data_IF_089483395296
#
_entry.id   IF_089483395296
#
_cell.length_a   1.000
_cell.length_b   1.000
_cell.length_c   1.000
_cell.angle_alpha   90.00
_cell.angle_beta   90.00
_cell.angle_gamma   90.00
#
_symmetry.space_group_name_H-M   'P 1'
#
loop_
_entity.id
_entity.type
_entity.pdbx_description
1 polymer ?
#
# COMPACT_ATOMS: atom_id res chain seq x y z
N UNK A 1 57.74 -21.20 -15.44
CA UNK A 1 56.53 -22.51 -15.51
C UNK A 1 56.32 -22.20 -13.70
N UNK A 2 55.27 -21.30 -13.61
CA UNK A 2 54.63 -21.27 -12.27
C UNK A 2 52.82 -20.89 -12.83
N UNK A 3 52.12 -22.00 -12.98
CA UNK A 3 50.85 -21.42 -13.63
C UNK A 3 49.82 -20.79 -13.16
N UNK A 4 49.50 -19.35 -13.85
CA UNK A 4 48.79 -18.60 -13.58
C UNK A 4 46.83 -19.66 -13.17
N UNK A 5 46.51 -19.36 -12.14
CA UNK A 5 45.58 -19.90 -12.05
C UNK A 5 44.39 -19.46 -12.78
N UNK A 6 43.89 -20.57 -13.80
CA UNK A 6 42.47 -19.84 -14.57
C UNK A 6 41.25 -19.72 -13.44
N UNK A 7 40.85 -19.23 -12.44
CA UNK A 7 39.99 -18.32 -12.29
C UNK A 7 39.13 -18.62 -13.14
N UNK A 8 37.69 -19.03 -13.02
CA UNK A 8 37.21 -19.09 -13.96
C UNK A 8 35.98 -18.14 -13.93
N UNK A 9 35.98 -17.04 -15.30
CA UNK A 9 35.95 -15.94 -16.33
C UNK A 9 34.23 -16.35 -16.19
N UNK A 10 33.46 -16.11 -14.89
CA UNK A 10 32.00 -16.51 -14.49
C UNK A 10 31.52 -15.82 -15.53
N UNK A 11 30.56 -16.10 -16.05
CA UNK A 11 29.58 -15.11 -17.30
C UNK A 11 29.32 -13.92 -16.63
N UNK A 12 29.07 -12.39 -17.56
CA UNK A 12 28.66 -11.29 -17.04
C UNK A 12 27.41 -11.30 -16.73
N UNK A 13 26.86 -10.67 -15.56
CA UNK A 13 25.72 -10.04 -15.00
C UNK A 13 24.77 -9.46 -16.14
N UNK A 14 23.31 -9.93 -16.32
CA UNK A 14 22.47 -10.01 -17.27
C UNK A 14 21.55 -8.85 -16.74
N UNK A 15 21.00 -8.29 -17.86
CA UNK A 15 20.31 -7.08 -17.96
C UNK A 15 18.62 -7.47 -17.54
N UNK A 16 18.12 -8.87 -17.96
CA UNK A 16 17.27 -9.17 -17.96
C UNK A 16 17.11 -10.14 -16.46
N UNK A 17 18.23 -10.50 -15.80
CA UNK A 17 17.86 -10.83 -14.19
C UNK A 17 17.84 -10.35 -13.82
N UNK A 18 18.52 -9.02 -14.02
CA UNK A 18 18.35 -7.52 -12.88
C UNK A 18 17.21 -7.16 -13.26
N UNK A 19 16.48 -7.44 -14.07
CA UNK A 19 14.78 -6.31 -14.28
C UNK A 19 13.89 -7.50 -13.32
N UNK A 20 14.42 -8.40 -13.74
CA UNK A 20 13.66 -10.02 -12.67
C UNK A 20 13.32 -9.63 -11.26
N UNK A 21 14.95 -9.44 -10.79
CA UNK A 21 15.24 -9.32 -9.54
C UNK A 21 14.45 -8.09 -8.87
N UNK A 22 14.11 -6.90 -10.28
CA UNK A 22 13.71 -5.72 -9.73
C UNK A 22 12.51 -6.22 -9.69
N UNK A 23 11.57 -6.76 -10.41
CA UNK A 23 10.23 -6.51 -10.61
C UNK A 23 9.69 -7.31 -9.17
N UNK A 24 10.33 -8.82 -8.65
CA UNK A 24 9.70 -9.77 -7.52
C UNK A 24 10.79 -8.96 -6.43
N UNK A 25 11.67 -8.07 -6.12
CA UNK A 25 12.34 -8.16 -5.13
C UNK A 25 12.75 -6.56 -4.94
N UNK A 26 12.51 -5.91 -5.83
CA UNK A 26 13.45 -4.15 -5.84
C UNK A 26 12.97 -3.69 -5.20
N UNK A 27 11.98 -3.53 -4.00
CA UNK A 27 11.97 -2.81 -2.98
C UNK A 27 12.30 -3.04 -1.71
N UNK A 28 12.99 -4.32 -1.78
CA UNK A 28 14.30 -5.07 -0.90
C UNK A 28 15.30 -4.87 -1.22
N UNK A 29 15.82 -4.19 -2.74
CA UNK A 29 16.86 -4.28 -3.30
C UNK A 29 17.78 -5.31 -3.96
N UNK A 30 16.71 -6.39 -3.92
CA UNK A 30 17.31 -7.48 -4.74
C UNK A 30 18.24 -7.67 -5.88
N UNK A 31 18.08 -6.37 -7.04
CA UNK A 31 18.32 -6.57 -8.22
C UNK A 31 20.30 -5.98 -7.29
N UNK A 32 19.79 -5.13 -6.55
CA UNK A 32 21.45 -4.42 -6.28
C UNK A 32 22.25 -5.51 -5.99
N UNK A 33 22.03 -6.38 -4.59
CA UNK A 33 22.46 -7.60 -4.32
C UNK A 33 22.79 -8.28 -5.70
N UNK A 34 21.97 -8.61 -6.14
CA UNK A 34 22.58 -9.43 -7.57
C UNK A 34 23.81 -8.38 -8.52
N UNK A 35 23.87 -7.16 -8.63
CA UNK A 35 24.43 -6.14 -9.49
C UNK A 35 25.83 -6.37 -8.36
N UNK A 36 26.22 -6.90 -7.26
CA UNK A 36 27.18 -6.53 -6.06
C UNK A 36 27.24 -5.30 -5.63
N UNK A 37 26.31 -4.62 -5.62
CA UNK A 37 25.85 -2.89 -4.78
C UNK A 37 25.58 -3.22 -3.32
N UNK A 38 25.89 -3.99 -2.47
CA UNK A 38 25.71 -4.03 -1.30
C UNK A 38 25.19 -2.71 -0.24
N UNK A 39 26.03 -1.97 -0.52
CA UNK A 39 25.47 -0.88 0.34
C UNK A 39 24.06 -0.18 -0.26
N UNK A 40 24.50 -0.75 -1.60
CA UNK A 40 22.95 0.57 -2.10
C UNK A 40 21.93 -0.21 -1.58
N UNK A 41 21.99 -1.78 -1.61
CA UNK A 41 21.38 -2.85 -1.51
C UNK A 41 20.53 -2.82 -0.07
N UNK A 42 21.17 -2.63 0.82
CA UNK A 42 21.02 -2.40 2.10
C UNK A 42 20.41 -1.19 2.58
N UNK A 43 20.96 -0.07 1.51
CA UNK A 43 19.97 0.86 2.10
C UNK A 43 18.44 1.15 1.61
N UNK A 44 18.59 0.51 0.13
CA UNK A 44 17.16 0.26 -0.78
C UNK A 44 16.23 -0.38 0.32
N UNK A 45 16.43 -1.77 1.65
CA UNK A 45 16.09 -2.57 2.25
C UNK A 45 15.80 -1.65 3.55
N UNK A 46 16.69 -0.70 4.09
CA UNK A 46 16.28 -0.33 5.73
C UNK A 46 15.18 0.88 5.19
N UNK A 47 14.77 1.62 4.11
CA UNK A 47 13.71 2.83 3.52
C UNK A 47 13.14 2.44 2.48
N UNK A 48 12.83 0.61 2.41
CA UNK A 48 11.67 0.44 1.67
C UNK A 48 11.48 0.84 0.50
N UNK A 49 12.85 0.62 -0.44
CA UNK A 49 12.61 0.83 -1.88
C UNK A 49 13.07 2.31 -2.05
N UNK A 50 13.79 3.56 -0.88
CA UNK A 50 13.81 4.59 -0.91
C UNK A 50 12.96 5.25 -0.48
N UNK A 51 12.43 5.36 0.19
CA UNK A 51 11.03 6.13 0.13
C UNK A 51 9.61 6.00 -0.50
N UNK A 52 10.10 4.59 -1.04
CA UNK A 52 9.11 4.47 -2.84
C UNK A 52 9.27 5.01 -3.73
N UNK A 53 10.26 6.00 -4.04
CA UNK A 53 10.74 6.52 -5.31
C UNK A 53 12.17 6.00 -5.66
N UNK A 54 12.81 5.71 -4.88
CA UNK A 54 14.03 4.76 -5.44
C UNK A 54 14.15 3.72 -5.64
N UNK A 55 13.24 2.77 -6.08
CA UNK A 55 13.02 1.47 -6.05
C UNK A 55 12.39 1.77 -8.02
N UNK A 56 11.74 3.21 -8.49
CA UNK A 56 11.37 3.37 -9.44
C UNK A 56 12.37 4.13 -10.31
N UNK A 57 13.32 4.90 -9.76
CA UNK A 57 14.96 5.52 -10.21
C UNK A 57 15.43 4.89 -10.30
N UNK A 58 15.76 3.45 -10.27
CA UNK A 58 16.52 2.42 -10.78
C UNK A 58 16.14 1.15 -11.60
N UNK A 59 14.81 1.83 -12.38
CA UNK A 59 14.55 1.78 -13.70
C UNK A 59 15.10 1.72 -14.64
N UNK A 60 15.48 2.95 -14.77
CA UNK A 60 16.79 3.63 -15.80
C UNK A 60 18.14 3.56 -15.58
N UNK A 61 18.37 2.83 -14.12
CA UNK A 61 19.65 3.10 -14.04
C UNK A 61 20.33 1.54 -14.02
N UNK A 62 19.12 0.41 -14.21
CA UNK A 62 20.17 -0.82 -14.18
C UNK A 62 20.78 -1.11 -15.18
N UNK A 63 20.51 -0.85 -16.69
CA UNK A 63 21.50 -1.18 -17.46
C UNK A 63 22.94 -0.55 -17.44
N UNK A 64 22.84 0.94 -17.06
CA UNK A 64 24.78 1.34 -16.35
C UNK A 64 24.97 0.31 -15.25
N UNK A 65 24.34 -0.04 -14.24
CA UNK A 65 24.71 -0.99 -13.29
C UNK A 65 25.35 -2.02 -13.98
N UNK A 66 24.94 -2.83 -14.62
CA UNK A 66 24.99 -3.94 -15.29
C UNK A 66 26.47 -4.00 -16.25
N UNK A 67 26.38 -2.97 -17.21
CA UNK A 67 27.40 -2.14 -18.24
C UNK A 67 28.61 -1.92 -16.67
N UNK A 68 28.56 -1.53 -15.49
CA UNK A 68 29.29 -1.11 -14.96
C UNK A 68 30.04 -2.13 -14.15
N UNK A 69 29.17 -3.69 -13.95
CA UNK A 69 29.59 -4.53 -13.55
C UNK A 69 29.99 -5.65 -14.00
N UNK A 70 29.91 -5.65 -15.46
CA UNK A 70 30.48 -6.54 -15.95
C UNK A 70 31.83 -5.91 -16.78
N UNK A 71 32.35 -4.51 -16.28
CA UNK A 71 33.59 -3.85 -16.67
C UNK A 71 33.16 -3.58 -18.56
N UNK A 72 32.52 -3.07 -18.71
CA UNK A 72 32.42 -2.85 -20.22
C UNK A 72 33.22 -1.47 -20.47
N UNK A 73 33.82 -2.06 -22.07
CA UNK A 73 35.11 -1.08 -22.02
C UNK A 73 34.60 0.36 -22.55
N UNK A 74 33.23 0.76 -23.50
CA UNK A 74 32.91 1.94 -23.65
C UNK A 74 32.61 2.55 -22.64
N UNK A 75 32.17 2.33 -21.53
CA UNK A 75 31.57 2.92 -20.11
C UNK A 75 32.70 3.09 -19.16
N UNK A 76 33.49 2.27 -19.30
CA UNK A 76 34.87 2.40 -18.43
C UNK A 76 36.19 3.69 -19.04
N UNK A 77 35.75 3.50 -20.16
CA UNK A 77 36.51 4.78 -21.15
C UNK A 77 35.81 6.04 -20.76
N UNK A 78 34.67 6.54 -20.37
CA UNK A 78 33.86 7.33 -19.99
C UNK A 78 33.91 8.02 -18.99
N UNK A 79 33.87 6.79 -17.93
CA UNK A 79 34.58 7.02 -16.44
C UNK A 79 35.85 7.74 -16.42
N UNK A 80 36.67 6.62 -16.93
CA UNK A 80 38.49 7.15 -16.46
C UNK A 80 38.51 8.88 -17.38
N UNK A 81 37.86 9.07 -18.35
CA UNK A 81 37.78 10.67 -18.83
C UNK A 81 37.34 11.29 -17.66
N UNK A 82 36.42 11.10 -17.50
CA UNK A 82 35.44 12.14 -16.22
C UNK A 82 37.02 12.11 -15.03
N UNK A 83 37.33 10.65 -14.65
CA UNK A 83 38.63 11.07 -13.54
C UNK A 83 39.58 12.01 -14.02
N UNK A 84 40.19 11.98 -15.37
CA UNK A 84 41.25 12.87 -15.63
C UNK A 84 40.82 14.02 -16.14
N UNK A 85 39.52 14.36 -16.17
CA UNK A 85 39.37 16.02 -16.39
C UNK A 85 38.68 16.88 -14.64
N UNK A 86 38.34 15.59 -13.79
CA UNK A 86 38.38 16.03 -12.55
C UNK A 86 38.85 15.83 -11.47
N UNK A 87 40.10 16.17 -10.50
CA UNK A 87 41.03 15.63 -10.07
C UNK A 87 39.68 14.99 -8.75
N UNK A 88 38.64 15.73 -8.57
CA UNK A 88 37.70 15.15 -7.17
C UNK A 88 36.50 15.07 -7.99
N UNK A 89 35.29 14.02 -7.53
CA UNK A 89 34.44 13.71 -7.97
C UNK A 89 33.57 15.22 -7.71
N UNK A 90 32.63 15.49 -9.17
CA UNK A 90 32.19 16.60 -9.08
C UNK A 90 30.54 16.56 -8.09
N UNK A 91 30.18 17.70 -7.72
CA UNK A 91 29.05 17.77 -6.27
C UNK A 91 27.67 17.18 -7.43
N UNK A 92 27.43 16.34 -6.79
CA UNK A 92 25.70 15.91 -6.94
C UNK A 92 24.63 16.08 -5.54
N UNK A 93 23.67 16.97 -6.18
CA UNK A 93 22.30 17.66 -5.84
C UNK A 93 21.93 16.19 -5.05
N UNK A 94 21.77 14.97 -6.26
CA UNK A 94 20.65 13.91 -5.86
C UNK A 94 21.43 13.06 -4.50
N UNK A 95 23.04 12.91 -4.47
CA UNK A 95 23.71 12.04 -3.70
C UNK A 95 23.72 13.08 -2.38
N UNK A 96 23.88 14.21 -2.43
CA UNK A 96 24.14 15.15 -1.02
C UNK A 96 22.31 15.19 -0.37
N UNK A 97 21.27 15.38 -1.49
CA UNK A 97 19.80 14.70 -0.76
C UNK A 97 19.94 13.76 -0.17
N UNK A 98 20.37 12.25 -0.70
CA UNK A 98 20.52 11.44 -0.16
C UNK A 98 21.11 10.90 0.80
N UNK A 99 22.27 11.48 1.14
CA UNK A 99 23.38 11.44 2.38
C UNK A 99 22.67 12.21 3.48
N UNK A 100 22.01 13.32 3.18
CA UNK A 100 20.90 14.23 4.35
C UNK A 100 19.63 13.23 4.89
N UNK A 101 19.00 12.58 3.64
CA UNK A 101 18.02 11.71 4.19
C UNK A 101 18.34 10.26 5.05
N UNK A 102 19.45 9.20 4.64
CA UNK A 102 19.63 8.81 5.13
C UNK A 102 20.24 8.67 6.49
N UNK A 103 21.51 10.24 6.29
CA UNK A 103 21.69 10.41 7.85
C UNK A 103 20.38 10.66 8.89
N UNK A 104 19.68 11.36 8.39
CA UNK A 104 18.62 11.29 9.17
C UNK A 104 17.84 10.45 9.31
N UNK A 105 17.51 9.52 8.81
CA UNK A 105 16.79 8.15 9.20
C UNK A 105 17.46 7.33 10.24
N UNK A 106 18.90 7.45 10.21
CA UNK A 106 19.70 6.28 11.34
C UNK A 106 20.01 7.54 12.46
N UNK A 107 20.29 8.64 12.35
CA UNK A 107 20.76 8.97 13.75
C UNK A 107 19.54 9.26 14.32
N UNK A 108 18.07 9.91 13.81
CA UNK A 108 16.93 9.61 14.52
C UNK A 108 16.34 8.56 14.65
N UNK A 109 16.56 7.06 14.15
CA UNK A 109 16.59 5.73 14.51
C UNK A 109 17.40 5.62 15.64
N UNK A 110 18.74 5.64 16.19
CA UNK A 110 19.06 5.74 16.95
C UNK A 110 18.78 6.77 18.40
N UNK A 111 18.28 8.07 18.00
CA UNK A 111 17.09 8.66 18.97
C UNK A 111 16.25 8.21 19.49
N UNK A 112 15.59 7.75 18.46
CA UNK A 112 13.67 7.24 19.11
C UNK A 112 13.99 5.37 19.55
N UNK A 113 15.32 5.01 19.48
CA UNK A 113 15.63 3.54 20.28
C UNK A 113 16.36 3.72 21.26
N UNK A 114 16.44 4.94 22.32
CA UNK A 114 16.99 5.35 23.12
C UNK A 114 15.50 5.54 24.67
N UNK A 115 15.29 4.93 25.43
CA UNK A 115 14.15 4.91 26.01
C UNK A 115 14.07 6.24 26.76
N UNK A 116 12.88 6.84 27.09
CA UNK A 116 12.35 7.97 27.41
C UNK A 116 12.24 7.90 28.95
N UNK A 117 11.98 7.12 29.66
CA UNK A 117 12.01 6.31 31.01
C UNK A 117 13.03 5.85 31.13
N UNK A 118 13.50 6.20 32.80
CA UNK A 118 14.46 5.33 33.09
C UNK A 118 14.49 4.01 33.77
N UNK A 119 15.04 2.84 33.25
CA UNK A 119 15.06 1.68 33.00
C UNK A 119 16.10 1.28 34.88
N UNK A 120 15.31 0.45 35.87
CA UNK A 120 15.51 0.28 37.04
C UNK A 120 16.44 1.04 37.48
N UNK A 121 16.09 2.42 37.91
CA UNK A 121 16.51 3.15 37.82
C UNK A 121 18.17 4.07 37.17
N UNK A 122 18.28 3.52 36.24
CA UNK A 122 19.20 3.91 35.11
C UNK A 122 18.45 4.83 34.53
N UNK A 123 19.40 6.13 34.04
CA UNK A 123 18.70 7.33 33.04
C UNK A 123 19.90 6.60 31.77
N UNK A 124 19.33 6.07 30.90
CA UNK A 124 20.22 5.96 29.88
C UNK A 124 20.39 6.73 28.52
N UNK A 125 20.02 8.29 29.27
CA UNK A 125 19.91 9.51 27.98
C UNK A 125 21.49 9.93 27.72
N UNK A 126 22.71 9.42 28.18
CA UNK A 126 23.84 9.54 27.59
C UNK A 126 24.34 8.54 26.16
N UNK A 127 23.41 7.77 25.92
CA UNK A 127 23.12 7.17 24.65
C UNK A 127 23.37 7.92 23.42
N UNK A 128 22.36 9.45 23.64
CA UNK A 128 22.61 10.43 23.19
C UNK A 128 23.49 10.98 21.82
N UNK A 129 24.78 10.48 23.01
CA UNK A 129 26.12 10.79 22.12
C UNK A 129 26.98 9.55 21.19
N UNK A 130 25.36 8.45 21.04
CA UNK A 130 26.01 7.89 19.70
C UNK A 130 24.49 8.43 18.80
N UNK A 131 24.15 9.57 18.55
CA UNK A 131 23.53 10.12 17.98
C UNK A 131 24.32 10.48 16.41
N UNK A 132 25.27 11.13 16.43
CA UNK A 132 26.08 12.29 15.62
C UNK A 132 26.75 10.83 14.34
N UNK A 133 26.63 9.23 15.87
CA UNK A 133 27.75 8.40 14.79
C UNK A 133 26.76 7.90 13.65
N UNK A 134 25.67 7.47 14.58
CA UNK A 134 24.16 7.05 13.19
C UNK A 134 24.34 7.88 11.98
N UNK A 135 24.06 9.31 12.20
CA UNK A 135 24.11 10.59 11.36
C UNK A 135 25.58 10.56 10.49
N UNK A 136 26.35 10.57 11.08
CA UNK A 136 27.35 10.54 10.29
C UNK A 136 27.49 9.01 9.23
N UNK A 137 27.47 8.10 10.11
CA UNK A 137 27.59 6.36 9.01
C UNK A 137 26.72 6.43 7.90
N UNK A 138 25.60 6.96 8.26
CA UNK A 138 24.37 7.56 6.59
C UNK A 138 24.94 8.01 6.03
N UNK A 139 25.49 9.28 5.69
CA UNK A 139 26.33 10.13 5.33
C UNK A 139 27.26 9.42 4.64
N UNK A 140 28.51 8.63 5.53
CA UNK A 140 29.62 7.97 4.84
C UNK A 140 29.02 7.04 4.01
N UNK A 141 28.25 5.90 4.08
CA UNK A 141 27.52 5.11 3.33
C UNK A 141 26.69 5.64 1.61
N UNK A 142 26.19 6.85 2.00
CA UNK A 142 25.79 7.20 0.84
C UNK A 142 26.96 7.45 -0.12
N UNK A 143 27.96 8.15 0.45
CA UNK A 143 28.86 8.83 0.22
C UNK A 143 29.71 8.21 -0.71
N UNK A 144 30.13 6.90 -0.17
CA UNK A 144 31.11 5.47 -0.72
C UNK A 144 30.43 4.54 -2.00
N UNK A 145 29.01 4.56 -2.31
CA UNK A 145 28.23 3.96 -3.79
C UNK A 145 28.62 4.45 -4.52
N UNK A 146 29.15 3.22 -5.62
CA UNK A 146 29.62 3.20 -6.71
C UNK A 146 31.05 3.56 -6.88
N UNK A 147 31.65 4.37 -7.83
CA UNK A 147 32.82 4.95 -7.93
C UNK A 147 33.44 6.37 -7.32
N UNK A 148 32.51 6.21 -6.04
CA UNK A 148 33.27 7.40 -5.29
C UNK A 148 33.36 6.91 -3.84
N UNK A 149 34.32 7.69 -3.28
CA UNK A 149 34.76 6.96 -1.60
C UNK A 149 35.51 8.02 -0.99
N UNK A 150 35.43 7.84 0.37
CA UNK A 150 36.03 8.82 1.62
C UNK A 150 36.19 8.20 2.72
N UNK A 151 36.68 8.89 3.22
CA UNK A 151 36.91 8.21 5.03
C UNK A 151 36.18 8.68 5.91
N UNK A 152 35.35 7.96 6.69
CA UNK A 152 34.41 8.32 7.91
C UNK A 152 34.97 9.43 8.41
N UNK A 153 35.92 9.58 8.83
CA UNK A 153 36.48 10.63 10.18
C UNK A 153 36.14 11.80 10.08
N UNK A 154 35.89 12.54 8.82
CA UNK A 154 35.83 13.99 8.72
C UNK A 154 34.20 14.08 8.83
N UNK A 155 33.16 13.06 8.30
CA UNK A 155 31.96 13.40 8.73
C UNK A 155 31.50 12.78 10.27
N UNK A 156 32.41 12.16 10.73
CA UNK A 156 32.12 11.99 12.47
C UNK A 156 32.70 13.22 12.97
N UNK A 157 33.72 13.36 12.95
CA UNK A 157 34.24 14.59 13.60
C UNK A 157 33.47 15.98 13.65
N UNK A 158 32.92 15.92 12.44
CA UNK A 158 32.09 17.60 12.18
C UNK A 158 30.47 17.25 12.44
N UNK A 159 30.09 16.04 12.67
CA UNK A 159 29.02 15.28 13.32
C UNK A 159 28.91 16.30 14.57
N UNK A 160 29.84 15.37 15.52
CA UNK A 160 30.13 15.79 16.92
C UNK A 160 30.48 16.95 17.16
N UNK A 161 31.19 17.90 16.16
CA UNK A 161 31.59 19.01 16.49
C UNK A 161 30.07 20.09 16.69
N UNK A 162 29.16 20.04 15.65
CA UNK A 162 27.93 20.42 15.43
C UNK A 162 27.15 19.88 16.39
N UNK A 163 27.20 18.29 16.81
CA UNK A 163 26.24 18.27 18.02
C UNK A 163 26.28 19.08 19.01
N UNK A 164 27.71 19.67 19.36
CA UNK A 164 27.33 20.92 20.40
C UNK A 164 26.21 22.15 20.59
N UNK A 165 25.51 21.77 19.20
CA UNK A 165 24.67 23.06 19.23
C UNK A 165 23.84 22.91 19.71
N UNK A 166 23.59 21.46 20.44
CA UNK A 166 22.39 20.97 20.92
C UNK A 166 21.83 22.34 22.58
N UNK A 167 23.53 22.13 23.10
CA UNK A 167 23.41 22.96 24.43
C UNK A 167 23.30 24.05 24.32
N UNK A 168 22.94 24.66 22.82
CA UNK A 168 22.69 25.92 22.07
C UNK A 168 21.53 26.66 22.11
N UNK A 169 20.96 25.49 21.14
CA UNK A 169 19.53 25.63 20.57
C UNK A 169 18.63 25.15 21.51
N UNK A 170 17.55 24.79 21.79
CA UNK A 170 16.80 23.77 22.74
C UNK A 170 15.82 23.33 21.71
N UNK A 171 15.83 23.73 20.48
CA UNK A 171 14.46 23.14 19.14
C UNK A 171 15.65 21.53 18.94
N UNK A 172 14.57 20.88 18.81
CA UNK A 172 16.13 19.55 18.24
C UNK A 172 16.06 19.47 17.04
N UNK A 173 14.49 20.33 15.94
CA UNK A 173 15.04 20.15 14.69
C UNK A 173 15.66 21.25 14.00
N UNK A 174 16.33 22.19 15.14
CA UNK A 174 17.77 23.51 14.39
C UNK A 174 18.98 22.25 14.63
N UNK A 175 19.32 22.21 15.83
CA UNK A 175 20.61 21.35 16.20
C UNK A 175 20.86 19.95 15.50
N UNK A 176 19.81 19.13 15.21
CA UNK A 176 19.63 18.40 14.29
C UNK A 176 19.98 18.40 13.02
N UNK A 177 19.65 19.33 12.63
CA UNK A 177 18.79 19.99 11.02
C UNK A 177 21.05 20.08 10.35
N UNK A 178 20.89 21.10 11.46
CA UNK A 178 22.73 21.71 11.59
C UNK A 178 23.92 20.55 11.59
N UNK A 179 23.51 19.57 12.57
CA UNK A 179 24.78 18.49 12.63
C UNK A 179 24.72 17.62 11.22
N UNK A 180 23.47 17.45 10.23
CA UNK A 180 23.29 16.57 9.35
C UNK A 180 23.73 17.06 8.25
N UNK A 181 23.46 18.78 8.04
CA UNK A 181 23.87 19.15 7.08
C UNK A 181 25.86 19.50 6.50
N UNK A 182 26.07 19.99 7.99
CA UNK A 182 27.45 20.37 8.37
C UNK A 182 28.24 19.23 8.34
N UNK A 183 28.14 17.79 8.72
CA UNK A 183 28.41 16.28 8.22
C UNK A 183 28.34 16.19 6.73
N UNK A 184 27.60 16.23 6.29
CA UNK A 184 27.07 15.68 4.75
C UNK A 184 27.90 16.84 4.07
N UNK A 185 28.11 17.98 4.21
CA UNK A 185 29.22 19.05 3.42
C UNK A 185 30.58 18.79 3.90
N UNK A 186 30.67 18.66 4.99
CA UNK A 186 32.12 18.21 5.42
C UNK A 186 32.89 17.33 4.62
N UNK A 187 31.84 15.71 4.58
CA UNK A 187 32.11 15.06 3.68
C UNK A 187 32.35 14.88 2.17
N UNK A 188 31.74 15.72 1.66
CA UNK A 188 31.47 16.15 -0.10
C UNK A 188 32.92 16.94 -0.41
N UNK A 189 32.83 17.74 0.69
CA UNK A 189 34.23 18.92 0.31
C UNK A 189 35.15 18.46 0.38
N UNK A 190 35.61 17.62 2.04
CA UNK A 190 37.10 17.68 2.18
C UNK A 190 37.28 16.28 2.24
N UNK A 191 36.14 14.84 2.57
CA UNK A 191 36.57 13.43 2.53
C UNK A 191 36.28 12.70 1.01
N UNK A 192 35.46 13.64 0.17
CA UNK A 192 35.10 12.53 -1.53
C UNK A 192 36.42 12.63 -1.92
N UNK A 193 36.71 11.27 -2.52
CA UNK A 193 37.33 10.45 -3.69
C UNK A 193 37.22 10.25 -4.85
N UNK A 194 37.71 9.81 -5.70
CA UNK A 194 37.16 9.26 -7.06
C UNK A 194 37.62 7.58 -6.60
N UNK A 195 37.17 6.38 -7.03
CA UNK A 195 37.31 5.09 -6.63
C UNK A 195 37.98 4.52 -7.76
N UNK A 196 39.01 4.39 -8.38
CA UNK A 196 39.61 4.28 -9.43
C UNK A 196 39.60 3.03 -9.56
N UNK A 197 39.51 1.64 -9.14
CA UNK A 197 39.76 0.33 -9.74
C UNK A 197 38.23 0.20 -8.73
N UNK A 198 37.84 -1.41 -9.49
CA UNK A 198 36.39 -1.84 -8.86
C UNK A 198 37.24 -2.58 -7.23
N UNK A 199 35.91 -2.32 -6.34
CA UNK A 199 36.08 -3.05 -4.96
C UNK A 199 36.54 -4.63 -5.32
N UNK A 200 37.26 -5.59 -5.08
CA UNK A 200 37.77 -6.70 -4.52
C UNK A 200 36.30 -7.34 -4.08
N UNK A 201 36.23 -8.55 -5.27
CA UNK A 201 34.69 -9.43 -4.90
C UNK A 201 34.84 -10.02 -3.61
N UNK A 202 34.42 -9.64 -2.58
CA UNK A 202 34.05 -10.70 -1.83
C UNK A 202 33.23 -12.33 -2.19
N UNK A 203 33.95 -13.19 -0.86
CA UNK A 203 32.64 -14.37 -1.39
C UNK A 203 31.37 -13.75 -0.79
N UNK A 204 30.28 -14.68 -1.86
CA UNK A 204 28.86 -15.11 -1.28
C UNK A 204 28.59 -14.44 -0.27
N UNK A 205 28.97 -16.18 0.87
CA UNK A 205 29.21 -15.82 2.29
C UNK A 205 29.08 -15.00 2.87
N UNK A 206 30.24 -14.14 2.98
CA UNK A 206 31.07 -13.00 3.35
C UNK A 206 29.48 -11.99 3.51
N UNK A 207 29.41 -11.76 2.03
CA UNK A 207 28.45 -10.42 1.91
C UNK A 207 27.40 -10.64 2.46
N UNK A 208 26.55 -11.87 2.36
CA UNK A 208 25.79 -12.16 3.22
C UNK A 208 25.78 -12.09 4.46
N UNK A 209 26.91 -12.69 5.27
CA UNK A 209 27.23 -12.17 6.58
C UNK A 209 27.15 -11.07 7.18
N UNK A 210 27.96 -9.85 6.33
CA UNK A 210 27.78 -8.57 6.51
C UNK A 210 26.65 -8.15 6.45
N UNK A 211 25.76 -8.59 5.69
CA UNK A 211 24.28 -7.64 5.45
C UNK A 211 23.72 -7.89 6.32
N UNK A 212 23.77 -9.22 6.74
CA UNK A 212 22.42 -9.96 7.87
C UNK A 212 22.99 -9.34 9.29
N UNK A 213 24.62 -9.10 9.43
CA UNK A 213 24.48 -8.77 10.81
C UNK A 213 24.45 -6.70 10.91
N UNK A 214 24.39 -6.33 9.60
CA UNK A 214 24.31 -4.98 9.15
C UNK A 214 22.29 -5.05 9.68
N UNK A 215 21.60 -5.86 9.15
CA UNK A 215 20.22 -5.93 9.58
C UNK A 215 20.03 -6.16 10.67
N UNK A 216 20.46 -7.00 11.10
CA UNK A 216 20.04 -7.44 12.83
C UNK A 216 20.55 -6.25 13.72
N UNK A 217 21.13 -5.50 13.14
CA UNK A 217 21.84 -4.01 14.14
C UNK A 217 20.81 -2.48 13.66
N UNK A 218 20.22 -3.25 12.62
CA UNK A 218 19.01 -1.68 12.43
C UNK A 218 18.01 -2.58 13.10
N UNK A 219 17.44 -3.75 12.64
CA UNK A 219 16.11 -4.39 13.39
C UNK A 219 15.97 -4.08 14.38
N UNK A 220 17.45 -4.49 15.27
CA UNK A 220 17.77 -4.14 16.75
C UNK A 220 17.10 -3.02 17.59
N UNK A 221 17.89 -1.30 16.81
CA UNK A 221 17.33 -0.64 16.78
C UNK A 221 16.14 -0.36 16.66
N UNK A 222 15.16 -1.06 15.66
CA UNK A 222 13.51 -0.82 15.88
C UNK A 222 12.94 -1.86 16.87
N UNK A 223 13.37 -2.48 17.17
CA UNK A 223 12.92 -3.37 18.23
C UNK A 223 13.07 -2.34 19.72
N UNK A 224 14.19 -2.06 20.64
CA UNK A 224 14.19 -1.33 21.00
C UNK A 224 13.30 -0.14 21.11
N UNK A 225 12.74 0.36 19.94
CA UNK A 225 12.19 1.11 19.69
C UNK A 225 10.41 1.03 20.47
N UNK A 226 10.40 0.00 19.57
CA UNK A 226 9.00 -0.33 19.34
C UNK A 226 8.85 -1.33 21.01
N UNK A 227 9.75 -1.90 21.93
CA UNK A 227 9.58 -2.17 23.19
C UNK A 227 9.62 -0.95 24.25
N UNK A 228 10.40 -0.23 24.24
CA UNK A 228 10.59 1.00 25.00
C UNK A 228 9.40 1.92 24.60
N UNK A 229 9.96 2.91 23.72
CA UNK A 229 9.21 3.68 23.49
C UNK A 229 7.55 4.12 22.28
N UNK A 230 7.81 2.89 21.77
CA UNK A 230 6.07 2.18 21.08
C UNK A 230 4.96 2.67 21.95
N UNK A 231 3.97 3.21 21.61
CA UNK A 231 2.94 3.72 22.58
C UNK A 231 1.62 3.57 21.18
N UNK A 232 0.61 3.12 21.56
CA UNK A 232 -0.57 2.87 20.56
C UNK A 232 -1.55 3.52 21.79
N UNK A 233 -2.45 4.20 21.01
CA UNK A 233 -3.63 5.02 21.48
C UNK A 233 -5.05 4.75 21.32
N UNK A 234 -5.91 3.99 22.49
CA UNK A 234 -6.76 3.39 22.27
C UNK A 234 -7.94 4.80 21.53
N UNK A 235 -9.26 4.23 21.14
CA UNK A 235 -10.61 5.29 20.63
C UNK A 235 -11.11 6.07 21.73
N UNK A 236 -10.66 5.55 23.13
CA UNK A 236 -10.91 6.82 24.52
C UNK A 236 -9.34 7.92 24.49
N UNK A 237 -8.45 7.47 23.81
CA UNK A 237 -7.22 8.27 24.18
C UNK A 237 -6.47 8.10 25.35
N UNK A 238 -6.31 6.73 25.53
CA UNK A 238 -5.52 6.06 26.57
C UNK A 238 -4.40 5.50 25.93
N UNK A 239 -3.05 5.86 26.42
CA UNK A 239 -2.15 5.22 25.61
C UNK A 239 -1.51 4.36 26.23
N UNK A 240 -1.25 2.76 25.60
CA UNK A 240 -1.15 1.84 26.26
C UNK A 240 0.82 1.29 25.36
N UNK A 241 1.70 0.70 26.33
CA UNK A 241 2.71 0.19 25.70
C UNK A 241 2.74 -0.66 24.33
N UNK A 242 3.16 -0.38 23.24
CA UNK A 242 3.18 -1.52 22.17
C UNK A 242 3.73 -3.01 22.33
N UNK A 243 4.51 -3.26 23.72
CA UNK A 243 4.94 -4.61 24.10
C UNK A 243 3.94 -5.21 24.24
N UNK A 244 3.09 -4.52 25.88
CA UNK A 244 2.16 -5.10 26.57
C UNK A 244 0.83 -5.18 25.56
N UNK A 245 0.56 -4.10 24.51
CA UNK A 245 -1.03 -4.25 23.83
C UNK A 245 -0.35 -5.25 22.95
N UNK A 246 0.67 -5.94 22.05
CA UNK A 246 0.79 -7.03 21.51
C UNK A 246 0.87 -8.35 22.02
N UNK A 247 1.37 -8.61 23.74
CA UNK A 247 1.24 -9.48 24.48
C UNK A 247 -0.35 -9.83 24.81
N UNK A 248 -0.91 -8.56 24.97
CA UNK A 248 -2.35 -8.76 25.48
C UNK A 248 -3.55 -9.40 24.17
N UNK A 249 -2.75 -9.05 23.08
CA UNK A 249 -3.29 -9.37 21.56
C UNK A 249 -3.32 -10.71 21.61
N UNK A 250 -1.79 -11.37 21.86
CA UNK A 250 -1.72 -12.79 21.54
C UNK A 250 -1.94 -13.65 23.23
N UNK A 251 -2.34 -13.52 23.91
CA UNK A 251 -3.16 -13.82 24.73
C UNK A 251 -4.73 -13.41 25.14
N UNK A 252 -5.15 -12.40 24.07
CA UNK A 252 -6.65 -13.03 23.91
C UNK A 252 -7.67 -13.98 23.75
N UNK A 253 -8.86 -13.99 23.95
CA UNK A 253 -9.78 -15.05 23.61
C UNK A 253 -9.91 -14.98 22.71
N UNK A 254 -10.23 -14.24 21.95
CA UNK A 254 -10.39 -13.51 19.99
C UNK A 254 -8.88 -14.45 19.42
N UNK A 255 -7.75 -14.59 19.76
CA UNK A 255 -6.64 -15.28 19.52
C UNK A 255 -6.39 -16.61 19.15
N UNK A 256 -6.41 -16.94 21.04
CA UNK A 256 -6.90 -18.52 21.41
C UNK A 256 -8.01 -18.75 20.79
N UNK A 257 -9.37 -18.38 20.18
CA UNK A 257 -10.21 -19.03 19.54
C UNK A 257 -9.57 -19.03 17.91
N UNK A 258 -9.18 -17.63 17.54
CA UNK A 258 -8.76 -18.49 16.35
C UNK A 258 -7.76 -19.25 15.83
N UNK A 259 -6.80 -19.51 16.90
CA UNK A 259 -5.64 -20.17 16.73
C UNK A 259 -6.26 -21.92 17.12
N UNK A 260 -7.33 -22.11 18.21
CA UNK A 260 -8.16 -23.36 17.72
C UNK A 260 -8.56 -23.62 16.39
N UNK A 261 -9.29 -22.57 16.21
CA UNK A 261 -9.82 -22.65 14.87
C UNK A 261 -9.31 -23.07 13.55
N UNK A 262 -8.14 -22.48 13.32
CA UNK A 262 -7.22 -22.48 12.64
C UNK A 262 -6.70 -24.23 12.69
N UNK A 263 -6.47 -24.76 13.76
CA UNK A 263 -6.05 -25.86 14.49
C UNK A 263 -7.22 -27.14 13.42
N UNK A 264 -8.10 -26.76 14.36
CA UNK A 264 -9.37 -27.81 14.07
C UNK A 264 -9.54 -27.97 12.62
N UNK A 265 -9.55 -26.82 11.82
CA UNK A 265 -9.91 -26.86 10.62
C UNK A 265 -8.05 -27.49 9.86
N UNK A 266 -7.26 -27.31 10.43
CA UNK A 266 -6.25 -28.62 9.91
C UNK A 266 -6.59 -29.38 10.23
N UNK A 267 -6.79 -30.16 11.67
CA UNK A 267 -7.03 -31.75 11.62
C UNK A 267 -8.30 -31.60 10.89
N UNK A 268 -9.29 -30.95 10.48
CA UNK A 268 -10.17 -31.64 10.05
C UNK A 268 -10.28 -31.56 8.12
N UNK A 269 -8.87 -30.88 7.59
CA UNK A 269 -8.10 -30.93 6.13
C UNK A 269 -7.38 -32.43 6.39
N UNK A 270 -6.86 -32.76 7.09
CA UNK A 270 -6.15 -33.79 7.83
C UNK A 270 -6.93 -35.04 7.23
N UNK A 271 -8.17 -35.29 7.63
CA UNK A 271 -9.18 -36.58 7.84
C UNK A 271 -9.94 -36.06 6.34
N UNK A 272 -10.33 -35.16 6.24
CA UNK A 272 -11.31 -34.83 5.14
C UNK A 272 -10.53 -34.42 3.68
N UNK A 273 -9.51 -34.09 3.79
CA UNK A 273 -9.02 -33.55 2.36
C UNK A 273 -8.96 -32.00 2.36
N UNK A 274 -8.16 -31.18 1.91
CA UNK A 274 -8.23 -29.52 1.64
C UNK A 274 -9.63 -29.27 0.64
N UNK A 275 -10.28 -29.79 -0.11
CA UNK A 275 -10.63 -29.99 -0.99
C UNK A 275 -12.31 -29.59 -0.41
N UNK A 276 -12.64 -30.70 0.69
CA UNK A 276 -13.91 -30.20 1.81
C UNK A 276 -13.96 -29.21 2.59
N UNK A 277 -12.53 -29.10 3.03
CA UNK A 277 -12.57 -27.74 3.86
C UNK A 277 -12.70 -26.53 2.97
N UNK A 278 -12.20 -26.57 2.10
CA UNK A 278 -11.91 -24.66 0.76
C UNK A 278 -14.16 -25.34 0.58
N UNK A 279 -14.90 -26.31 0.15
CA UNK A 279 -16.12 -26.73 -0.84
C UNK A 279 -17.04 -25.39 0.65
N UNK A 280 -16.96 -26.30 2.28
CA UNK A 280 -17.27 -25.62 3.22
C UNK A 280 -17.11 -23.96 3.55
N UNK A 281 -15.55 -23.84 3.36
CA UNK A 281 -15.55 -22.27 3.27
C UNK A 281 -16.25 -21.33 2.43
N UNK A 282 -16.23 -22.15 1.46
CA UNK A 282 -17.03 -21.33 0.01
C UNK A 282 -18.51 -21.26 0.71
N UNK A 283 -18.95 -22.69 0.61
CA UNK A 283 -20.94 -22.32 1.35
C UNK A 283 -20.87 -21.39 2.39
N UNK A 284 -19.99 -21.02 3.19
CA UNK A 284 -19.48 -20.42 4.55
C UNK A 284 -19.96 -19.30 4.16
N UNK A 285 -19.46 -18.80 2.83
CA UNK A 285 -18.79 -17.35 2.52
C UNK A 285 -19.75 -16.94 1.70
N UNK A 286 -21.20 -17.36 1.48
CA UNK A 286 -22.74 -17.00 0.80
C UNK A 286 -23.36 -16.47 1.82
N UNK A 287 -22.74 -15.72 2.03
CA UNK A 287 -23.70 -14.71 3.27
C UNK A 287 -25.19 -14.30 2.35
N UNK A 288 -25.58 -14.50 1.45
CA UNK A 288 -26.57 -14.33 0.58
C UNK A 288 -27.89 -15.68 0.79
N UNK A 289 -26.87 -16.80 0.67
CA UNK A 289 -27.40 -18.31 0.34
C UNK A 289 -27.90 -18.14 -1.20
N UNK A 290 -27.53 -17.11 -2.05
CA UNK A 290 -28.15 -16.78 -3.33
C UNK A 290 -27.24 -18.24 -4.20
N UNK A 291 -25.92 -18.85 -4.26
CA UNK A 291 -25.33 -19.96 -4.97
C UNK A 291 -26.14 -21.00 -4.27
N UNK A 292 -26.25 -20.96 -2.99
CA UNK A 292 -26.57 -22.36 -2.96
C UNK A 292 -27.87 -22.97 -3.05
N UNK A 293 -28.60 -21.28 -2.73
CA UNK A 293 -30.20 -21.20 -3.40
C UNK A 293 -30.32 -22.09 -4.66
N UNK A 294 -29.68 -21.50 -6.10
CA UNK A 294 -29.81 -22.14 -6.94
C UNK A 294 -28.88 -23.45 -7.08
N UNK A 295 -28.02 -24.25 -6.21
CA UNK A 295 -27.47 -25.40 -6.21
C UNK A 295 -28.75 -26.26 -5.92
N UNK A 296 -29.69 -25.78 -4.83
CA UNK A 296 -30.57 -26.65 -4.28
C UNK A 296 -31.80 -26.94 -5.51
N UNK A 297 -32.49 -25.91 -5.95
CA UNK A 297 -32.91 -25.68 -7.13
C UNK A 297 -32.54 -26.34 -8.69
N UNK A 298 -30.78 -27.13 -8.56
CA UNK A 298 -30.30 -27.01 -9.63
C UNK A 298 -30.87 -26.54 -10.92
N UNK A 299 -30.40 -25.49 -10.96
CA UNK A 299 -30.54 -24.23 -11.95
C UNK A 299 -29.18 -23.62 -12.03
N UNK A 300 -29.22 -22.79 -13.25
CA UNK A 300 -27.87 -21.70 -13.42
C UNK A 300 -28.00 -20.47 -12.92
N UNK A 301 -27.09 -19.62 -12.66
CA UNK A 301 -27.38 -18.61 -11.83
C UNK A 301 -28.76 -17.53 -13.24
N UNK A 302 -27.95 -17.40 -14.32
CA UNK A 302 -28.91 -17.16 -15.28
C UNK A 302 -30.11 -17.66 -15.56
N UNK A 303 -30.55 -18.33 -15.41
CA UNK A 303 -31.79 -19.36 -15.02
C UNK A 303 -32.64 -18.17 -15.07
N UNK A 304 -33.92 -18.34 -16.03
CA UNK A 304 -35.04 -17.35 -16.19
C UNK A 304 -35.87 -17.67 -14.91
N UNK A 305 -37.14 -16.39 -14.22
CA UNK A 305 -38.07 -16.78 -13.90
C UNK A 305 -38.75 -18.11 -14.07
N UNK A 306 -38.89 -18.14 -15.08
CA UNK A 306 -40.09 -19.04 -15.70
C UNK A 306 -39.47 -20.87 -15.06
N UNK A 307 -38.15 -20.37 -15.58
CA UNK A 307 -37.38 -21.85 -15.14
C UNK A 307 -37.11 -22.31 -13.49
N UNK A 308 -37.26 -21.21 -12.56
CA UNK A 308 -36.85 -21.59 -11.32
C UNK A 308 -37.85 -21.47 -11.06
N UNK A 309 -39.51 -21.22 -11.49
CA UNK A 309 -40.24 -21.56 -10.30
C UNK A 309 -41.04 -22.60 -11.68
N UNK A 310 -40.68 -23.56 -12.35
CA UNK A 310 -41.11 -24.76 -12.91
C UNK A 310 -40.06 -25.59 -12.10
N UNK A 311 -38.84 -25.64 -11.69
CA UNK A 311 -38.26 -26.57 -10.83
C UNK A 311 -38.56 -26.85 -10.02
N UNK A 312 -38.91 -25.43 -8.86
CA UNK A 312 -39.53 -25.65 -7.76
C UNK A 312 -40.47 -26.39 -7.41
N UNK A 313 -41.74 -26.00 -8.61
CA UNK A 313 -42.50 -27.09 -8.40
C UNK A 313 -42.74 -28.26 -8.81
N UNK A 314 -41.72 -29.08 -9.78
CA UNK A 314 -41.26 -29.77 -10.11
C UNK A 314 -40.85 -30.73 -8.75
N UNK A 315 -39.50 -30.24 -7.50
CA UNK A 315 -38.90 -30.61 -6.38
C UNK A 315 -40.16 -30.42 -5.27
N UNK A 316 -40.93 -29.60 -5.39
CA UNK A 316 -42.22 -29.52 -4.10
C UNK A 316 -43.20 -30.95 -4.07
N UNK A 317 -43.42 -31.16 -5.60
CA UNK A 317 -44.21 -32.66 -5.81
C UNK A 317 -43.77 -33.48 -5.26
N UNK A 318 -42.41 -33.59 -5.65
CA UNK A 318 -41.38 -34.94 -5.34
C UNK A 318 -41.62 -34.99 -4.39
N UNK A 319 -41.00 -34.12 -3.16
CA UNK A 319 -40.64 -33.83 -2.09
C UNK A 319 -41.21 -33.65 -0.62
N UNK A 320 -43.08 -33.57 -1.39
CA UNK A 320 -44.08 -33.24 -0.70
C UNK A 320 -44.51 -34.36 0.50
N UNK A 321 -44.32 -33.62 1.59
CA UNK A 321 -44.62 -34.82 2.99
C UNK A 321 -45.46 -35.85 2.24
N UNK A 322 -46.53 -35.32 2.33
CA UNK A 322 -47.98 -36.13 2.10
C UNK A 322 -47.91 -37.09 1.01
N UNK A 323 -46.89 -37.19 0.15
CA UNK A 323 -46.79 -37.84 -0.67
C UNK A 323 -45.96 -39.26 -0.13
N UNK A 324 -45.21 -39.43 0.27
CA UNK A 324 -43.89 -40.06 1.25
C UNK A 324 -44.36 -40.59 2.33
N UNK A 325 -45.33 -41.76 2.17
CA UNK A 325 -45.99 -42.84 3.42
C UNK A 325 -44.98 -43.55 4.17
N UNK A 326 -43.45 -43.58 4.01
CA UNK A 326 -42.31 -44.41 4.49
C UNK A 326 -41.99 -43.25 6.28
N UNK A 327 -41.81 -43.44 6.85
CA UNK A 327 -41.97 -43.00 8.13
C UNK A 327 -40.56 -42.74 8.63
N UNK A 328 -39.52 -43.61 7.73
CA UNK A 328 -38.21 -43.41 7.73
C UNK A 328 -37.44 -42.33 6.90
N UNK A 329 -38.14 -41.63 5.83
CA UNK A 329 -38.28 -41.09 4.66
C UNK A 329 -38.65 -39.33 4.67
N UNK A 330 -39.81 -39.94 5.46
CA UNK A 330 -40.77 -38.65 5.62
C UNK A 330 -39.81 -37.74 6.27
N UNK A 331 -38.62 -38.04 7.36
CA UNK A 331 -38.32 -36.91 7.99
C UNK A 331 -37.05 -35.86 6.84
N UNK A 332 -36.50 -37.17 6.08
CA UNK A 332 -35.44 -36.75 4.99
C UNK A 332 -36.22 -35.59 3.80
N UNK A 333 -37.80 -36.07 3.69
CA UNK A 333 -38.66 -35.32 2.48
C UNK A 333 -38.96 -33.87 2.84
N UNK A 334 -39.10 -33.59 4.43
CA UNK A 334 -39.17 -32.96 5.05
C UNK A 334 -38.30 -31.58 5.35
N UNK A 335 -37.41 -32.25 5.67
CA UNK A 335 -35.91 -31.37 5.69
C UNK A 335 -35.58 -30.93 4.14
N UNK A 336 -35.74 -31.45 2.80
CA UNK A 336 -35.74 -31.22 1.78
C UNK A 336 -36.73 -30.26 1.21
N UNK A 337 -38.03 -30.38 1.77
CA UNK A 337 -39.01 -29.61 0.87
C UNK A 337 -38.86 -28.41 1.86
N UNK A 338 -38.09 -27.99 2.72
CA UNK A 338 -38.32 -27.00 3.75
C UNK A 338 -37.17 -26.04 2.92
N UNK A 339 -35.60 -26.52 2.39
CA UNK A 339 -35.02 -26.44 1.85
C UNK A 339 -34.86 -25.84 0.61
N UNK A 340 -36.19 -26.70 -0.17
CA UNK A 340 -36.51 -26.16 -1.83
C UNK A 340 -37.06 -24.39 -1.85
N UNK A 341 -38.19 -24.93 -0.82
CA UNK A 341 -38.90 -23.49 -0.39
C UNK A 341 -38.02 -22.27 0.01
N UNK A 342 -37.28 -22.26 0.97
CA UNK A 342 -36.35 -21.49 1.06
C UNK A 342 -35.39 -20.93 0.14
N UNK A 343 -34.90 -21.51 -0.81
CA UNK A 343 -34.35 -21.65 -1.47
C UNK A 343 -34.93 -20.68 -2.99
N UNK A 344 -36.08 -21.14 -3.12
CA UNK A 344 -37.37 -20.44 -4.16
C UNK A 344 -37.41 -18.82 -3.82
N UNK A 345 -37.44 -18.92 -2.35
CA UNK A 345 -37.92 -17.34 -1.96
C UNK A 345 -36.54 -16.67 -2.06
N UNK A 346 -35.83 -16.74 -1.60
CA UNK A 346 -34.40 -16.29 -1.57
C UNK A 346 -34.22 -15.77 -3.50
N UNK A 347 -33.75 -16.74 -3.90
CA UNK A 347 -33.92 -16.51 -5.47
C UNK A 347 -34.86 -15.32 -5.66
N UNK A 348 -36.40 -15.67 -5.53
CA UNK A 348 -37.29 -15.14 -5.98
C UNK A 348 -37.48 -13.55 -5.41
N UNK A 349 -36.79 -13.07 -3.98
CA UNK A 349 -36.60 -11.88 -3.67
C UNK A 349 -35.48 -11.01 -4.28
N UNK A 350 -34.52 -12.08 -4.02
CA UNK A 350 -33.44 -11.10 -5.36
C UNK A 350 -33.76 -10.59 -6.75
N UNK A 351 -34.49 -11.56 -7.33
CA UNK A 351 -34.78 -10.88 -8.65
C UNK A 351 -35.53 -10.23 -8.68
N UNK A 352 -36.42 -9.95 -7.94
CA UNK A 352 -37.73 -8.87 -7.84
C UNK A 352 -36.86 -7.63 -7.11
N UNK A 353 -35.97 -7.88 -5.92
CA UNK A 353 -35.19 -6.76 -6.43
C UNK A 353 -34.57 -6.00 -7.13
N UNK A 354 -33.69 -6.82 -8.02
CA UNK A 354 -33.20 -6.73 -9.18
C UNK A 354 -33.97 -5.93 -10.24
N UNK A 355 -35.05 -6.73 -10.43
CA UNK A 355 -36.05 -5.99 -11.67
C UNK A 355 -36.81 -4.66 -11.08
N UNK A 356 -37.28 -4.25 -9.97
CA UNK A 356 -37.55 -3.26 -9.22
C UNK A 356 -36.63 -2.31 -9.66
N UNK A 357 -35.03 -2.26 -9.30
CA UNK A 357 -33.92 -1.44 -9.66
C UNK A 357 -33.59 -1.02 -11.04
N UNK A 358 -33.73 -2.41 -11.90
CA UNK A 358 -33.64 -2.08 -13.25
C UNK A 358 -34.70 -0.99 -14.02
N UNK A 359 -36.10 -1.26 -13.55
CA UNK A 359 -37.37 -0.84 -13.76
C UNK A 359 -36.85 0.95 -13.57
N UNK A 360 -36.48 1.50 -12.52
CA UNK A 360 -36.11 1.92 -11.57
C UNK A 360 -35.43 2.77 -12.89
N UNK A 361 -34.10 2.31 -12.83
CA UNK A 361 -32.96 2.91 -14.09
C UNK A 361 -33.50 2.97 -15.51
N UNK A 362 -34.63 2.51 -16.08
CA UNK A 362 -34.96 2.76 -17.19
C UNK A 362 -35.66 4.04 -17.06
N UNK A 363 -36.67 3.97 -16.10
CA UNK A 363 -37.51 5.20 -15.86
C UNK A 363 -36.62 6.06 -15.86
N UNK A 364 -34.94 6.28 -14.70
CA UNK A 364 -34.52 7.03 -14.85
C UNK A 364 -34.14 7.73 -16.49
N UNK A 365 -33.46 6.53 -17.09
CA UNK A 365 -32.88 6.91 -18.33
C UNK A 365 -33.83 7.40 -19.40
N UNK A 366 -35.17 7.39 -19.02
CA UNK A 366 -36.10 7.41 -19.76
C UNK A 366 -36.58 9.37 -19.69
N UNK A 367 -36.41 9.88 -18.12
CA UNK A 367 -36.89 10.93 -17.80
C UNK A 367 -35.39 12.00 -18.54
N UNK A 368 -33.89 11.10 -18.57
CA UNK A 368 -33.28 11.58 -18.55
C UNK A 368 -33.00 12.39 -20.29
N UNK A 369 -33.54 10.90 -21.15
CA UNK A 369 -33.66 11.15 -22.30
C UNK A 369 -34.87 12.20 -22.91
N UNK A 370 -35.23 12.24 -22.43
CA UNK A 370 -36.73 13.01 -22.60
C UNK A 370 -36.73 14.45 -22.40
N UNK A 371 -35.92 14.97 -21.54
CA UNK A 371 -35.31 16.28 -20.74
C UNK A 371 -34.02 17.20 -21.63
N UNK A 372 -33.51 16.21 -22.88
CA UNK A 372 -32.16 16.51 -23.01
C UNK A 372 -31.93 18.32 -23.68
N UNK A 373 -33.68 18.58 -23.77
CA UNK A 373 -33.54 20.51 -24.23
C UNK A 373 -34.31 21.54 -23.17
N UNK A 374 -35.82 20.71 -23.07
CA UNK A 374 -36.29 21.37 -21.82
C UNK A 374 -35.79 21.70 -20.55
N UNK A 375 -35.20 19.81 -20.18
CA UNK A 375 -34.77 20.51 -18.72
C UNK A 375 -33.28 20.65 -18.39
N UNK A 376 -32.52 20.87 -19.80
CA UNK A 376 -31.34 21.62 -19.63
C UNK A 376 -31.59 22.76 -19.24
N UNK A 377 -32.21 24.04 -19.53
CA UNK A 377 -32.84 24.97 -19.62
C UNK A 377 -32.90 25.23 -18.33
N UNK A 378 -34.12 24.06 -17.52
CA UNK A 378 -34.50 23.95 -16.31
C UNK A 378 -33.76 23.38 -15.23
N UNK A 379 -33.22 23.14 -15.78
CA UNK A 379 -31.55 22.85 -14.30
C UNK A 379 -30.63 23.67 -14.05
N UNK A 380 -30.63 24.26 -15.61
CA UNK A 380 -29.60 25.41 -14.92
C UNK A 380 -30.41 26.56 -14.02
N UNK A 381 -31.64 27.05 -14.38
CA UNK A 381 -32.65 27.91 -13.46
C UNK A 381 -32.86 27.67 -12.39
N UNK A 382 -32.90 26.19 -12.01
CA UNK A 382 -33.10 25.34 -10.29
C UNK A 382 -31.72 26.00 -9.33
N UNK A 383 -30.53 25.96 -10.41
CA UNK A 383 -29.33 26.44 -9.86
C UNK A 383 -28.88 27.46 -9.87
N UNK A 384 -29.84 28.53 -10.33
CA UNK A 384 -29.41 29.89 -10.63
C UNK A 384 -28.27 30.09 -11.56
N UNK A 385 -27.65 29.49 -12.28
CA UNK A 385 -26.09 29.49 -12.71
C UNK A 385 -26.76 29.56 -14.48
N UNK A 386 -25.82 30.17 -15.07
CA UNK A 386 -26.06 30.51 -16.53
C UNK A 386 -25.66 29.06 -17.11
N UNK A 387 -26.13 28.71 -18.47
CA UNK A 387 -25.84 27.37 -19.56
C UNK A 387 -24.71 27.26 -19.50
N UNK A 388 -23.17 28.50 -20.07
CA UNK A 388 -21.86 28.66 -19.72
C UNK A 388 -21.71 28.63 -18.35
N UNK A 389 -21.86 28.39 -17.31
CA UNK A 389 -21.25 28.04 -15.89
C UNK A 389 -20.35 27.22 -16.09
N UNK A 390 -18.73 27.37 -15.14
CA UNK A 390 -17.65 26.18 -15.09
C UNK A 390 -18.45 25.24 -14.43
N UNK A 391 -17.72 24.20 -14.16
CA UNK A 391 -17.96 23.12 -13.32
C UNK A 391 -17.76 23.28 -11.88
N UNK A 392 -17.12 24.19 -11.94
CA UNK A 392 -16.81 24.82 -10.04
C UNK A 392 -18.07 25.15 -9.72
N UNK A 393 -18.34 26.74 -10.66
CA UNK A 393 -19.74 27.14 -10.25
C UNK A 393 -20.87 27.00 -10.32
N UNK A 394 -21.03 26.05 -10.58
CA UNK A 394 -22.36 24.52 -10.58
C UNK A 394 -22.26 23.64 -9.55
N UNK A 395 -21.25 23.41 -9.04
CA UNK A 395 -20.43 22.91 -7.87
C UNK A 395 -21.04 23.46 -6.52
N UNK A 396 -20.46 24.83 -6.72
CA UNK A 396 -20.31 25.29 -6.07
C UNK A 396 -21.66 25.83 -5.49
N UNK A 397 -22.59 26.26 -6.38
CA UNK A 397 -23.90 26.45 -6.25
C UNK A 397 -24.85 25.50 -5.52
N UNK A 398 -24.58 24.62 -6.49
CA UNK A 398 -25.24 22.66 -5.40
C UNK A 398 -24.92 22.64 -4.23
N UNK A 399 -24.05 23.04 -3.69
CA UNK A 399 -23.62 22.60 -2.32
C UNK A 399 -24.21 23.91 -1.15
N UNK A 400 -23.94 24.98 -2.26
CA UNK A 400 -25.09 26.57 -0.99
C UNK A 400 -25.89 25.79 -1.03
N UNK A 401 -27.20 25.51 -2.10
CA UNK A 401 -28.23 25.32 -2.04
C UNK A 401 -28.75 23.80 -1.53
N UNK A 402 -27.68 22.68 -1.52
CA UNK A 402 -28.20 21.58 -0.92
C UNK A 402 -28.21 21.80 0.93
N UNK A 403 -26.97 22.70 1.33
CA UNK A 403 -27.15 23.02 2.37
C UNK A 403 -28.32 24.21 3.45
N UNK A 404 -28.83 24.55 2.10
CA UNK A 404 -29.85 25.86 2.59
C UNK A 404 -31.14 25.05 3.20
N UNK A 405 -31.67 24.04 1.58
CA UNK A 405 -32.73 23.23 2.08
C UNK A 405 -32.87 21.71 2.52
N UNK A 406 -31.56 21.30 3.31
CA UNK A 406 -31.54 20.27 4.00
C UNK A 406 -32.79 20.17 4.57
N UNK A 407 -33.27 18.88 4.93
CA UNK A 407 -34.32 18.18 5.28
C UNK A 407 -33.83 18.36 6.99
N UNK A 408 -32.98 18.15 7.16
CA UNK A 408 -32.66 18.03 8.61
C UNK A 408 -32.48 20.14 9.42
N UNK A 409 -32.81 20.86 8.91
CA UNK A 409 -32.24 21.80 9.20
C UNK A 409 -33.53 22.45 9.47
N UNK A 410 -34.59 21.99 9.04
CA UNK A 410 -36.02 22.65 9.04
C UNK A 410 -36.83 21.80 9.55
N UNK A 411 -36.99 22.45 10.84
CA UNK A 411 -37.42 21.96 12.31
C UNK A 411 -39.19 21.91 12.14
N UNK A 412 -39.66 22.42 11.32
CA UNK A 412 -40.97 23.16 11.03
C UNK A 412 -41.81 22.02 10.01
N UNK A 413 -42.43 21.12 10.40
CA UNK A 413 -42.96 20.01 9.59
C UNK A 413 -43.88 20.57 8.60
N UNK A 414 -44.59 21.65 8.23
CA UNK A 414 -45.74 22.32 7.26
C UNK A 414 -44.29 22.74 6.09
N UNK A 415 -42.76 23.15 6.54
CA UNK A 415 -41.51 23.88 5.65
C UNK A 415 -41.23 22.63 5.29
N UNK A 416 -41.10 21.59 6.19
CA UNK A 416 -40.03 20.52 5.94
C UNK A 416 -40.34 19.59 4.49
N UNK A 417 -41.53 20.03 3.70
CA UNK A 417 -41.96 19.11 3.07
C UNK A 417 -41.99 19.70 1.68
N UNK A 418 -41.68 21.22 1.62
CA UNK A 418 -41.33 22.29 0.64
C UNK A 418 -39.62 21.79 0.61
N UNK A 419 -39.27 22.05 1.58
CA UNK A 419 -37.95 22.00 1.84
C UNK A 419 -37.22 20.46 1.01
N UNK A 420 -37.91 19.39 1.45
CA UNK A 420 -37.44 18.20 0.93
C UNK A 420 -37.95 18.10 -0.72
N UNK A 421 -38.95 18.92 -1.21
CA UNK A 421 -39.24 18.81 -2.45
C UNK A 421 -38.06 19.58 -3.56
N UNK A 422 -37.45 20.87 -2.78
CA UNK A 422 -36.70 21.94 -3.00
C UNK A 422 -35.40 20.90 -3.53
N UNK A 423 -35.00 20.26 -2.03
CA UNK A 423 -34.08 19.68 -2.24
C UNK A 423 -33.43 18.38 -3.04
N UNK A 424 -34.91 17.56 -3.67
CA UNK A 424 -34.70 16.75 -4.44
C UNK A 424 -34.66 17.53 -6.20
N UNK A 425 -35.49 18.61 -5.95
CA UNK A 425 -35.23 19.53 -7.20
C UNK A 425 -33.65 19.67 -7.90
N UNK A 426 -33.12 20.19 -6.31
CA UNK A 426 -31.48 20.73 -6.97
C UNK A 426 -30.57 19.66 -7.01
N UNK A 427 -31.05 18.40 -6.27
CA UNK A 427 -30.27 16.95 -6.48
C UNK A 427 -30.63 16.78 -8.17
N UNK A 428 -32.01 16.82 -8.83
CA UNK A 428 -31.80 15.98 -10.10
C UNK A 428 -31.22 17.38 -10.67
N UNK A 429 -31.55 18.38 -10.31
CA UNK A 429 -30.90 19.55 -11.61
C UNK A 429 -29.21 19.33 -11.47
N UNK A 430 -28.61 18.90 -10.61
CA UNK A 430 -27.07 19.03 -10.59
C UNK A 430 -26.74 17.84 -11.34
N UNK A 431 -27.46 16.39 -11.08
CA UNK A 431 -26.99 15.04 -12.19
C UNK A 431 -27.83 15.23 -13.21
N UNK A 432 -28.49 16.13 -13.96
CA UNK A 432 -28.77 16.67 -15.27
C UNK A 432 -27.65 17.12 -16.10
N UNK A 433 -27.12 18.13 -15.11
CA UNK A 433 -26.18 19.00 -15.95
C UNK A 433 -24.70 18.34 -16.16
N UNK A 434 -24.56 17.71 -14.77
CA UNK A 434 -23.43 16.62 -14.60
C UNK A 434 -23.31 15.56 -15.96
N UNK A 435 -24.38 14.87 -16.03
CA UNK A 435 -24.61 13.43 -17.28
C UNK A 435 -24.04 14.19 -18.77
N UNK A 436 -24.81 15.56 -18.93
CA UNK A 436 -24.75 16.16 -20.00
C UNK A 436 -23.49 16.28 -20.21
N UNK A 437 -22.96 17.35 -19.24
CA UNK A 437 -21.14 17.71 -19.85
C UNK A 437 -20.81 16.25 -19.96
N UNK A 438 -20.56 15.69 -19.06
CA UNK A 438 -20.21 14.49 -19.07
C UNK A 438 -20.38 13.65 -20.94
N UNK A 439 -21.44 13.75 -21.96
CA UNK A 439 -21.84 13.23 -22.88
C UNK A 439 -21.15 14.04 -23.48
N UNK A 440 -21.18 15.72 -23.83
CA UNK A 440 -20.64 16.63 -24.87
C UNK A 440 -19.22 16.50 -24.81
N UNK A 441 -18.46 16.00 -23.54
CA UNK A 441 -16.89 15.33 -23.74
C UNK A 441 -16.52 14.36 -24.36
N UNK A 442 -17.60 13.43 -23.73
CA UNK A 442 -17.14 12.24 -24.76
C UNK A 442 -17.82 11.90 -26.21
N UNK A 443 -18.32 13.14 -26.88
CA UNK A 443 -18.80 13.41 -28.10
C UNK A 443 -18.05 14.12 -28.79
N UNK A 444 -16.94 15.16 -28.28
CA UNK A 444 -15.80 16.25 -28.41
C UNK A 444 -14.79 15.08 -28.54
N UNK A 445 -14.43 14.26 -27.87
CA UNK A 445 -13.46 13.15 -27.74
C UNK A 445 -13.45 12.02 -28.86
N UNK A 446 -14.57 12.03 -28.99
CA UNK A 446 -14.84 10.78 -30.62
C UNK A 446 -14.43 11.63 -31.47
N UNK A 447 -15.13 13.03 -32.13
CA UNK A 447 -14.24 13.53 -33.40
C UNK A 447 -13.64 14.17 -33.33
N UNK A 448 -12.45 13.86 -32.26
CA UNK A 448 -11.11 14.11 -32.49
C UNK A 448 -10.30 13.39 -33.09
N UNK A 449 -10.87 12.38 -32.75
CA UNK A 449 -10.50 10.74 -33.00
C UNK A 449 -10.46 10.49 -34.83
N UNK A 450 -11.80 10.76 -35.13
CA UNK A 450 -12.32 10.54 -36.33
C UNK A 450 -12.21 11.59 -37.54
#
# INVERSE_FOLDING_TARGET
MAGSGSGSKGAGKSVVVAYVCWLFGGMFGLHLFYLRRDAQGFLTWSTLGGYGLGWLADITKIPRYVKEVNEDPELMREIYRKMREHRKPPFSISRFISAIMIGYLWGQLVMIAIPESPIANYELTFLHWFIPLGCSIGVWVVGNIGRETGKPWIAIGSAYLAYLSRYLYYDESVWFSLMLVTSALAFDTFSKEWRPHKKEERSFMMRMAIVSACGLLYLSLWGCYFYFNGKITDSNGDTVPLHEAVHHFFTSPWWTDLKQSLYDTYVFAQHHGWYEVYKQIIDLSDVTGEQNAYKVLGVGPTASQSEITARWRSLSREFHPDKIKDPAKQREAQEKFMEIQQAYEIISNIKTKRKRKNKQYEVYKQIIDLSDVTGEQNAYKVLGVGPTASQSEITARWRSLSREFHPDKIKDPAKQREAQEKFMEIQQAYEIISNIKTKRKRKNKQSVRD
#
